data_IF_060682557286
#
_entry.id   IF_060682557286
#
_cell.length_a   1.000
_cell.length_b   1.000
_cell.length_c   1.000
_cell.angle_alpha   90.00
_cell.angle_beta   90.00
_cell.angle_gamma   90.00
#
_symmetry.space_group_name_H-M   'P 1'
#
loop_
_entity.id
_entity.type
_entity.pdbx_description
1 polymer ?
#
# COMPACT_ATOMS: atom_id res chain seq x y z
N UNK A 1 -12.42 2.37 -1.16
CA UNK A 1 -13.91 2.43 -1.47
C UNK A 1 -14.51 3.26 -1.40
N UNK A 2 -15.79 3.34 -2.22
CA UNK A 2 -15.96 4.65 -1.90
C UNK A 2 -17.03 4.88 -1.12
N UNK A 3 -17.30 3.92 -0.39
CA UNK A 3 -18.13 4.49 1.02
C UNK A 3 -17.61 4.13 2.53
N UNK A 4 -16.17 4.96 2.60
CA UNK A 4 -16.15 5.20 4.09
C UNK A 4 -16.34 6.14 5.00
N UNK A 5 -16.38 6.46 5.93
CA UNK A 5 -16.92 7.10 6.89
C UNK A 5 -15.72 8.56 6.79
N UNK A 6 -15.97 9.62 7.46
CA UNK A 6 -15.38 10.79 7.33
C UNK A 6 -14.10 10.63 8.19
N UNK A 7 -14.32 9.78 9.81
CA UNK A 7 -13.43 9.26 10.56
C UNK A 7 -12.49 8.57 9.66
N UNK A 8 -12.95 7.13 8.66
CA UNK A 8 -11.73 6.97 8.52
C UNK A 8 -10.87 7.33 7.24
N UNK A 9 -11.76 8.25 6.64
CA UNK A 9 -10.95 9.38 5.70
C UNK A 9 -9.77 9.93 5.94
N UNK A 10 -10.41 10.68 7.29
CA UNK A 10 -9.51 11.50 8.17
C UNK A 10 -8.31 10.73 8.73
N UNK A 11 -8.48 9.81 8.94
CA UNK A 11 -7.60 8.43 9.22
C UNK A 11 -6.29 8.46 8.40
N UNK A 12 -6.95 7.96 7.18
CA UNK A 12 -6.12 7.63 6.17
C UNK A 12 -5.43 9.06 5.79
N UNK A 13 -5.78 10.54 5.92
CA UNK A 13 -5.19 11.48 5.52
C UNK A 13 -3.98 11.68 6.61
N UNK A 14 -4.16 11.15 8.14
CA UNK A 14 -2.98 11.30 8.77
C UNK A 14 -2.22 10.47 8.71
N UNK A 15 -1.93 9.25 8.21
CA UNK A 15 -1.53 8.52 7.56
C UNK A 15 -0.49 9.15 6.46
N UNK A 16 -1.14 9.61 5.33
CA UNK A 16 -0.33 9.74 4.09
C UNK A 16 0.15 11.32 4.90
N UNK A 17 -0.62 12.39 5.63
CA UNK A 17 0.27 13.29 6.01
C UNK A 17 1.50 12.73 6.72
N UNK A 18 1.74 11.81 8.12
CA UNK A 18 3.03 11.36 8.50
C UNK A 18 4.40 10.42 7.16
N UNK A 19 3.82 9.67 6.37
CA UNK A 19 4.72 9.68 5.45
C UNK A 19 5.09 10.65 4.54
N UNK A 20 4.38 12.19 3.64
CA UNK A 20 5.03 12.58 3.36
C UNK A 20 5.64 13.98 4.24
N UNK A 21 5.80 13.73 5.88
CA UNK A 21 6.76 14.53 6.84
C UNK A 21 7.79 13.80 7.28
N UNK A 22 8.16 12.37 6.28
CA UNK A 22 9.21 11.96 6.07
C UNK A 22 9.56 11.50 4.69
N UNK A 23 8.96 12.21 3.72
CA UNK A 23 9.15 12.50 2.43
C UNK A 23 9.51 11.14 1.20
N UNK A 24 8.13 10.23 2.21
CA UNK A 24 7.47 9.20 1.01
C UNK A 24 6.74 9.51 0.13
N UNK A 25 6.65 9.15 -1.15
CA UNK A 25 5.68 9.47 -2.00
C UNK A 25 4.62 8.12 -1.95
N UNK A 26 3.59 8.80 -2.07
CA UNK A 26 2.72 7.72 -2.16
C UNK A 26 1.76 7.29 -3.29
N UNK A 27 1.75 5.96 -3.55
CA UNK A 27 0.91 5.50 -4.96
C UNK A 27 -0.15 4.36 -4.56
N UNK A 28 -1.54 4.84 -4.85
CA UNK A 28 -2.94 4.55 -4.62
C UNK A 28 -3.28 3.97 -6.08
N UNK A 29 -4.34 3.53 -5.94
CA UNK A 29 -5.62 3.18 -6.76
C UNK A 29 -6.34 4.62 -7.88
N UNK A 30 -5.93 5.66 -7.45
CA UNK A 30 -6.47 6.93 -7.55
C UNK A 30 -7.89 7.09 -7.95
N UNK A 31 -8.81 6.51 -6.83
CA UNK A 31 -10.44 6.96 -6.67
C UNK A 31 -10.50 7.62 -5.41
N UNK A 32 -11.36 7.98 -4.83
CA UNK A 32 -11.73 8.57 -4.00
C UNK A 32 -11.73 8.03 -2.57
N UNK A 33 -11.67 8.69 -1.23
CA UNK A 33 -11.90 7.85 -0.24
C UNK A 33 -10.45 7.71 -0.08
N UNK A 34 -10.38 6.53 0.41
CA UNK A 34 -9.20 5.49 0.86
C UNK A 34 -7.96 5.65 0.27
N UNK A 35 -7.90 5.58 -0.89
CA UNK A 35 -6.80 5.86 -2.20
C UNK A 35 -6.94 7.20 -1.95
N UNK A 36 -7.79 8.74 -1.94
CA UNK A 36 -7.48 9.86 -1.67
C UNK A 36 -6.76 10.07 -0.88
N UNK A 37 -7.25 10.10 0.71
CA UNK A 37 -6.67 10.53 1.74
C UNK A 37 -5.33 10.47 2.19
N UNK A 38 -4.89 9.21 2.09
CA UNK A 38 -3.28 9.38 1.90
C UNK A 38 -2.35 10.65 0.74
N UNK A 39 -2.95 10.72 -0.38
CA UNK A 39 -2.09 11.50 -1.38
C UNK A 39 -2.19 12.82 -0.56
N UNK A 40 -3.80 12.95 -0.47
CA UNK A 40 -3.94 14.32 0.36
C UNK A 40 -3.47 14.52 1.51
N UNK A 41 -2.89 13.62 2.30
CA UNK A 41 -2.02 13.94 3.78
C UNK A 41 -0.59 13.76 3.20
N UNK A 42 -0.37 13.29 2.57
CA UNK A 42 1.26 13.46 1.69
C UNK A 42 1.26 14.78 1.28
N UNK A 43 0.27 15.44 0.67
CA UNK A 43 0.80 16.39 -0.02
C UNK A 43 1.42 17.63 0.99
N UNK A 44 0.41 17.74 1.93
CA UNK A 44 0.22 18.37 3.37
C UNK A 44 1.82 18.51 3.98
N UNK A 45 2.08 17.07 4.20
CA UNK A 45 3.20 16.79 4.69
C UNK A 45 4.42 16.90 3.92
N UNK A 46 4.45 16.56 3.06
CA UNK A 46 5.82 17.03 1.76
C UNK A 46 5.55 18.47 1.73
N UNK A 47 4.87 19.45 1.69
CA UNK A 47 4.96 21.34 1.87
C UNK A 47 5.29 21.78 3.08
N UNK A 48 5.26 20.74 3.97
CA UNK A 48 5.59 21.65 5.00
C UNK A 48 7.16 21.14 5.45
N UNK A 49 8.11 19.99 4.61
CA UNK A 49 9.46 19.32 4.71
C UNK A 49 9.69 20.35 3.33
N UNK A 50 8.94 21.22 2.81
CA UNK A 50 9.30 22.14 1.33
C UNK A 50 10.13 21.20 0.52
N UNK A 51 9.22 19.85 0.47
CA UNK A 51 9.18 19.09 -0.55
C UNK A 51 8.49 19.33 -2.21
N UNK A 52 8.98 20.11 -2.89
CA UNK A 52 8.45 20.66 -4.23
C UNK A 52 8.24 19.15 -5.17
N UNK A 53 8.91 18.29 -5.56
CA UNK A 53 8.91 17.47 -6.38
C UNK A 53 8.30 15.69 -5.79
N UNK A 54 7.32 15.82 -4.82
CA UNK A 54 6.42 14.77 -4.57
C UNK A 54 5.43 14.04 -5.77
N UNK A 55 5.67 12.60 -5.64
CA UNK A 55 4.82 11.70 -6.28
C UNK A 55 3.53 11.45 -5.83
N UNK A 56 2.75 11.20 -6.19
CA UNK A 56 1.16 11.15 -6.13
C UNK A 56 1.06 10.00 -7.58
N UNK A 57 1.63 8.86 -7.24
CA UNK A 57 1.05 7.80 -8.16
C UNK A 57 -0.24 7.17 -8.17
N UNK A 58 -1.21 7.34 -9.40
CA UNK A 58 -2.28 6.37 -9.50
C UNK A 58 -2.11 5.45 -10.44
N UNK A 59 -2.05 4.16 -10.34
CA UNK A 59 -1.98 3.21 -10.85
C UNK A 59 -3.70 2.34 -11.10
N UNK A 60 -4.11 2.61 -12.90
CA UNK A 60 -5.27 2.32 -12.83
C UNK A 60 -5.79 1.68 -13.51
N UNK A 61 -6.48 0.86 -14.50
CA UNK A 61 -7.41 0.12 -15.69
C UNK A 61 -8.42 0.53 -16.20
N UNK A 62 -8.15 0.86 -17.15
CA UNK A 62 -9.37 0.99 -18.51
C UNK A 62 -10.77 1.10 -18.02
N UNK A 63 -11.30 0.23 -17.30
CA UNK A 63 -12.58 0.11 -16.97
C UNK A 63 -12.97 0.36 -15.61
N UNK A 64 -11.77 0.83 -14.82
CA UNK A 64 -12.06 1.68 -13.40
C UNK A 64 -11.84 3.15 -14.16
N UNK A 65 -10.99 3.73 -14.76
CA UNK A 65 -10.71 5.08 -15.39
C UNK A 65 -11.81 5.61 -16.09
N UNK A 66 -12.81 4.95 -16.95
CA UNK A 66 -13.63 4.95 -17.44
C UNK A 66 -15.05 5.33 -16.73
N UNK A 67 -15.00 4.41 -15.90
CA UNK A 67 -16.03 4.59 -15.12
C UNK A 67 -16.07 6.01 -13.74
N UNK A 68 -14.71 6.07 -13.46
CA UNK A 68 -14.70 7.25 -12.40
C UNK A 68 -13.47 8.14 -12.81
N UNK A 69 -13.15 9.52 -13.21
CA UNK A 69 -11.88 10.16 -12.73
C UNK A 69 -10.71 9.68 -12.02
N UNK A 70 -9.41 9.79 -12.05
CA UNK A 70 -8.70 9.87 -11.47
C UNK A 70 -8.68 11.19 -10.35
N UNK A 71 -8.71 11.05 -8.63
CA UNK A 71 -8.92 12.55 -8.10
C UNK A 71 -7.38 13.16 -8.57
N UNK A 72 -7.83 14.31 -8.07
CA UNK A 72 -7.13 15.66 -8.63
C UNK A 72 -5.48 16.03 -8.57
N UNK A 73 -5.25 15.36 -7.02
CA UNK A 73 -4.08 14.80 -6.48
C UNK A 73 -2.79 13.90 -7.19
N UNK A 74 -3.44 13.21 -7.64
CA UNK A 74 -2.69 12.23 -8.87
C UNK A 74 -1.91 13.22 -9.93
N UNK A 75 -0.65 13.15 -9.55
CA UNK A 75 0.51 13.67 -10.41
C UNK A 75 1.24 13.05 -11.46
N UNK A 76 0.99 11.81 -11.61
CA UNK A 76 1.61 10.72 -12.35
C UNK A 76 0.54 9.59 -12.34
N UNK A 77 0.01 9.54 -13.83
CA UNK A 77 -0.97 8.35 -13.77
C UNK A 77 -0.37 7.27 -14.74
N UNK A 78 -0.56 6.17 -14.45
CA UNK A 78 -0.19 4.71 -15.35
C UNK A 78 -1.87 4.19 -15.21
N UNK A 79 -2.14 3.42 -16.33
CA UNK A 79 -3.14 2.97 -16.72
C UNK A 79 -2.51 1.50 -17.24
N UNK A 80 -2.53 0.24 -16.88
CA UNK A 80 -2.48 -1.19 -17.04
C UNK A 80 -3.65 -1.42 -17.85
N UNK A 81 -3.55 -2.62 -18.34
CA UNK A 81 -4.53 -3.34 -19.20
C UNK A 81 -5.19 -4.18 -18.64
N UNK A 82 -5.13 -4.72 -17.58
CA UNK A 82 -6.14 -5.45 -16.43
C UNK A 82 -6.06 -5.38 -15.08
N UNK A 83 -6.62 -5.98 -14.34
CA UNK A 83 -6.63 -5.70 -12.77
C UNK A 83 -5.55 -6.51 -12.23
N UNK A 84 -4.92 -7.43 -12.98
CA UNK A 84 -3.89 -8.21 -12.71
C UNK A 84 -2.45 -7.54 -12.72
N UNK A 85 -2.36 -6.94 -13.74
CA UNK A 85 -1.31 -6.06 -14.10
C UNK A 85 -1.15 -5.02 -13.20
N UNK A 86 -2.58 -3.99 -12.86
CA UNK A 86 -2.60 -3.39 -11.71
C UNK A 86 -1.71 -3.83 -10.15
N UNK A 87 -2.46 -5.16 -10.08
CA UNK A 87 -1.95 -5.84 -8.67
C UNK A 87 -0.52 -6.05 -8.61
N UNK A 88 0.15 -6.02 -9.82
CA UNK A 88 1.47 -6.62 -9.95
C UNK A 88 2.20 -5.46 -10.12
N UNK A 89 2.07 -4.35 -10.60
CA UNK A 89 2.76 -3.14 -10.25
C UNK A 89 3.02 -2.42 -9.17
N UNK A 90 1.48 -2.25 -8.11
CA UNK A 90 2.11 -2.13 -6.63
C UNK A 90 2.89 -2.75 -6.02
N UNK A 91 3.09 -4.47 -6.24
CA UNK A 91 4.16 -5.21 -5.80
C UNK A 91 5.41 -4.43 -6.32
N UNK A 92 5.98 -4.39 -7.52
CA UNK A 92 6.58 -4.09 -8.07
C UNK A 92 7.19 -2.66 -8.11
N UNK A 93 6.69 -1.74 -8.27
CA UNK A 93 6.77 -0.34 -7.76
C UNK A 93 6.67 -0.33 -6.37
N UNK A 94 5.77 -0.41 -5.48
CA UNK A 94 6.33 -0.36 -4.10
C UNK A 94 7.12 -0.72 -3.29
N UNK A 95 7.87 0.26 -2.30
CA UNK A 95 8.97 -0.05 -1.41
C UNK A 95 7.62 -0.35 0.42
N UNK A 96 6.67 -0.83 0.32
CA UNK A 96 5.99 -1.11 1.54
C UNK A 96 4.79 -1.13 1.11
N UNK A 97 3.42 -1.47 1.67
CA UNK A 97 2.13 -1.69 1.18
C UNK A 97 1.48 -1.33 2.94
N UNK A 98 0.38 -0.22 2.77
CA UNK A 98 0.05 -0.03 3.79
C UNK A 98 -1.72 -0.33 3.00
N UNK A 99 -2.51 -1.04 4.17
CA UNK A 99 -4.10 -1.31 3.85
C UNK A 99 -4.75 -0.72 4.58
N UNK A 100 -5.72 -0.17 4.13
CA UNK A 100 -6.77 0.44 4.92
C UNK A 100 -7.89 -0.81 4.89
N UNK A 101 -9.25 -0.63 6.31
CA UNK A 101 -9.82 -0.72 5.99
C UNK A 101 -10.85 -1.31 4.70
N UNK A 102 -11.55 -2.51 4.29
CA UNK A 102 -12.14 -2.12 2.93
C UNK A 102 -12.89 -2.99 2.37
N UNK A 103 -13.85 -3.70 0.96
CA UNK A 103 -14.21 -4.50 1.24
C UNK A 103 -13.76 -5.76 0.42
N UNK A 104 -14.62 -6.61 -0.35
CA UNK A 104 -14.21 -7.55 -1.24
C UNK A 104 -13.16 -7.14 -1.96
N UNK A 105 -12.78 -6.05 -2.73
CA UNK A 105 -11.33 -5.98 -3.32
C UNK A 105 -9.97 -5.68 -2.60
N UNK A 106 -10.55 -5.04 -1.50
CA UNK A 106 -9.35 -5.38 -0.52
C UNK A 106 -9.10 -6.64 -0.36
N UNK A 107 -10.18 -7.32 -0.17
CA UNK A 107 -9.40 -8.82 0.65
C UNK A 107 -8.64 -9.74 -0.55
N UNK A 108 -9.44 -9.47 -1.98
CA UNK A 108 -8.61 -9.93 -3.29
C UNK A 108 -7.15 -9.55 -3.04
N UNK A 109 -7.08 -8.18 -2.77
CA UNK A 109 -5.56 -7.50 -3.28
C UNK A 109 -4.78 -8.16 -1.96
N UNK A 110 -5.28 -8.14 -0.67
CA UNK A 110 -4.33 -9.00 -0.04
C UNK A 110 -4.31 -10.13 0.14
N UNK A 111 -4.87 -10.99 -0.21
CA UNK A 111 -4.82 -12.46 -0.54
C UNK A 111 -4.07 -12.30 -1.72
N UNK A 112 -3.78 -11.52 -2.75
CA UNK A 112 -3.16 -11.67 -3.80
C UNK A 112 -1.01 -11.36 -2.92
N UNK A 113 -1.13 -10.27 -2.40
CA UNK A 113 -0.01 -9.96 -2.07
C UNK A 113 0.60 -11.02 -1.36
N UNK A 114 0.01 -11.41 -0.28
CA UNK A 114 -0.11 -12.44 1.01
C UNK A 114 0.81 -13.85 -0.14
N UNK A 115 -0.21 -14.28 -1.18
CA UNK A 115 0.29 -15.05 -1.75
C UNK A 115 1.51 -15.05 -2.55
N UNK A 116 1.91 -13.84 -3.27
CA UNK A 116 3.02 -13.52 -3.40
C UNK A 116 4.20 -13.55 -2.39
N UNK A 117 4.23 -12.97 -1.54
CA UNK A 117 5.18 -13.49 -0.09
C UNK A 117 5.47 -14.48 0.42
N UNK A 118 4.47 -15.31 0.14
CA UNK A 118 4.28 -17.05 0.83
C UNK A 118 4.85 -17.81 0.15
N UNK A 119 5.47 -17.05 -1.27
CA UNK A 119 6.22 -17.97 -2.32
C UNK A 119 7.52 -17.91 -1.65
N UNK A 120 8.00 -19.53 -1.62
CA UNK A 120 9.65 -19.76 -1.34
C UNK A 120 10.26 -18.98 -2.41
N UNK A 121 10.37 -18.66 -3.41
CA UNK A 121 10.96 -17.47 -4.30
C UNK A 121 11.38 -16.04 -4.07
N UNK A 122 10.03 -16.16 -2.83
CA UNK A 122 10.46 -14.49 -2.71
C UNK A 122 10.50 -14.51 -0.99
N UNK A 123 11.09 -15.78 -0.25
CA UNK A 123 11.31 -15.62 1.18
C UNK A 123 12.44 -14.47 1.37
N UNK A 124 13.56 -14.40 0.84
CA UNK A 124 14.33 -13.27 0.84
C UNK A 124 13.97 -11.79 0.70
N UNK A 125 13.28 -11.65 0.10
CA UNK A 125 12.49 -10.47 -0.20
C UNK A 125 11.90 -9.56 0.58
N UNK A 126 12.59 -8.49 1.16
CA UNK A 126 11.98 -7.47 2.17
C UNK A 126 10.64 -6.93 1.15
N UNK A 127 9.46 -7.13 2.22
CA UNK A 127 8.63 -5.96 2.14
C UNK A 127 7.60 -5.91 3.12
N UNK A 128 7.73 -4.72 3.55
CA UNK A 128 6.80 -4.08 4.75
C UNK A 128 5.29 -3.67 4.59
N UNK A 129 4.61 -4.99 4.74
CA UNK A 129 3.38 -4.45 5.17
C UNK A 129 2.25 -4.28 6.01
N UNK A 130 1.53 -3.24 6.50
CA UNK A 130 1.04 -2.65 7.67
C UNK A 130 -0.42 -2.66 7.67
N UNK A 131 -1.32 -3.55 8.16
CA UNK A 131 -2.57 -3.45 8.12
C UNK A 131 -3.29 -1.88 9.31
N UNK A 132 -3.65 -1.19 9.00
CA UNK A 132 -4.12 0.35 9.74
C UNK A 132 -5.30 0.69 9.65
N UNK A 133 -6.19 1.28 10.42
CA UNK A 133 -7.44 2.16 10.72
C UNK A 133 -7.27 2.11 12.15
N UNK A 134 -8.34 3.56 12.08
CA UNK A 134 -8.65 3.99 13.25
C UNK A 134 -8.61 3.01 14.56
N UNK A 135 -9.23 3.34 15.85
CA UNK A 135 -9.36 2.30 16.95
C UNK A 135 -10.52 1.42 16.80
N UNK A 136 -11.75 2.49 15.89
CA UNK A 136 -12.77 0.98 15.67
C UNK A 136 -12.56 -0.01 15.11
N UNK A 137 -11.31 -0.23 13.99
CA UNK A 137 -10.78 -0.96 13.00
C UNK A 137 -10.40 -2.34 13.63
N UNK A 138 -10.33 -2.55 15.15
CA UNK A 138 -9.73 -3.42 15.23
C UNK A 138 -10.44 -4.70 15.20
N UNK A 139 -12.00 -4.76 15.17
CA UNK A 139 -12.66 -6.17 14.61
C UNK A 139 -12.49 -6.49 13.70
N UNK A 140 -12.45 -5.51 12.39
CA UNK A 140 -12.20 -5.52 11.13
C UNK A 140 -11.12 -6.41 10.70
N UNK A 141 -9.97 -6.07 11.56
CA UNK A 141 -8.35 -6.48 11.19
C UNK A 141 -8.66 -7.47 12.26
N UNK A 142 -9.15 -7.98 13.32
CA UNK A 142 -9.08 -9.20 13.81
C UNK A 142 -9.46 -10.44 12.80
N UNK A 143 -11.10 -9.86 12.35
CA UNK A 143 -11.83 -10.86 11.58
C UNK A 143 -10.75 -10.95 10.30
N UNK A 144 -10.11 -10.49 9.89
CA UNK A 144 -9.23 -10.56 8.52
C UNK A 144 -7.84 -11.05 9.01
N UNK A 145 -7.61 -11.77 9.64
CA UNK A 145 -6.54 -12.13 10.90
C UNK A 145 -6.68 -13.69 10.34
N UNK A 146 -8.34 -13.36 11.64
CA UNK A 146 -8.51 -15.10 11.60
C UNK A 146 -8.93 -15.87 10.11
N UNK A 147 -8.95 -15.05 9.25
CA UNK A 147 -9.65 -15.52 7.99
C UNK A 147 -8.01 -16.09 6.81
N UNK A 148 -7.51 -15.02 7.04
CA UNK A 148 -5.87 -15.29 6.80
C UNK A 148 -5.64 -16.57 7.19
N UNK A 149 -5.14 -16.73 8.58
CA UNK A 149 -4.67 -17.81 9.51
C UNK A 149 -5.59 -18.93 8.25
N UNK A 150 -6.84 -18.99 8.62
CA UNK A 150 -7.64 -19.83 8.46
C UNK A 150 -7.41 -20.45 6.76
N UNK A 151 -7.06 -19.86 5.75
CA UNK A 151 -7.09 -19.89 4.17
C UNK A 151 -5.55 -19.83 4.54
N UNK A 152 -4.20 -19.52 4.79
CA UNK A 152 -2.80 -19.26 4.39
C UNK A 152 -2.14 -19.94 5.40
N UNK A 153 -2.80 -20.42 6.37
CA UNK A 153 -2.35 -20.82 7.84
C UNK A 153 -1.32 -19.96 8.68
N UNK A 154 -0.85 -20.66 9.91
CA UNK A 154 -0.76 -19.36 10.38
C UNK A 154 0.43 -18.71 10.08
N UNK A 155 1.72 -19.10 9.36
CA UNK A 155 2.85 -18.18 8.58
C UNK A 155 2.52 -16.90 7.86
N UNK A 156 1.59 -16.92 7.82
CA UNK A 156 0.94 -15.59 7.64
C UNK A 156 1.73 -14.67 8.25
N UNK A 157 1.12 -14.68 9.24
CA UNK A 157 1.06 -13.78 10.25
C UNK A 157 2.41 -13.09 10.72
N UNK A 158 3.65 -13.38 9.72
CA UNK A 158 5.12 -12.79 9.12
C UNK A 158 5.23 -11.80 8.49
N UNK A 159 4.34 -12.22 7.50
CA UNK A 159 4.04 -11.14 6.22
C UNK A 159 3.46 -9.79 6.72
N UNK A 160 2.91 -9.57 8.09
CA UNK A 160 2.37 -8.17 8.00
C UNK A 160 2.50 -7.74 9.41
N UNK A 161 2.35 -6.44 9.96
CA UNK A 161 1.64 -5.84 11.32
C UNK A 161 0.63 -5.19 10.96
N UNK A 162 0.09 -5.36 12.48
CA UNK A 162 -1.03 -4.67 12.14
C UNK A 162 -1.39 -3.49 13.33
N UNK A 163 -1.31 -2.02 13.00
CA UNK A 163 -0.92 -0.95 13.96
C UNK A 163 -2.49 0.18 13.99
N UNK A 164 -3.30 -0.01 14.93
CA UNK A 164 -4.45 0.62 15.19
C UNK A 164 -4.33 1.90 15.35
N UNK A 165 -4.86 3.00 14.88
CA UNK A 165 -4.97 4.73 15.90
C UNK A 165 -3.39 4.96 16.11
N UNK A 166 -2.69 4.72 15.55
CA UNK A 166 -1.12 5.03 15.13
C UNK A 166 -0.74 5.67 13.77
N UNK A 167 -0.94 6.45 13.47
CA UNK A 167 -0.43 7.16 12.15
C UNK A 167 1.14 7.31 11.89
N UNK A 168 1.68 8.36 12.82
CA UNK A 168 3.22 7.81 13.47
C UNK A 168 4.11 6.95 13.13
N UNK A 169 3.58 5.91 14.29
CA UNK A 169 4.30 4.30 14.24
C UNK A 169 3.90 3.57 12.33
N UNK A 170 2.56 3.82 11.41
CA UNK A 170 2.22 3.50 10.74
C UNK A 170 3.61 3.62 9.57
N UNK A 171 3.93 4.92 9.54
CA UNK A 171 5.02 6.12 8.91
C UNK A 171 6.57 5.27 9.11
N UNK A 172 6.21 5.09 10.74
CA UNK A 172 8.25 4.77 11.26
C UNK A 172 8.22 3.22 10.47
N UNK A 173 7.57 2.24 10.59
CA UNK A 173 7.21 1.22 9.96
C UNK A 173 7.36 0.92 8.51
N UNK A 174 6.74 2.12 7.84
CA UNK A 174 7.28 1.75 6.44
C UNK A 174 8.67 2.47 5.72
N UNK A 175 8.99 3.79 7.23
CA UNK A 175 10.57 3.91 6.94
C UNK A 175 11.67 3.28 6.90
N UNK A 176 11.47 2.23 8.37
CA UNK A 176 12.42 0.94 8.63
C UNK A 176 12.54 0.05 7.42
N UNK A 177 11.12 -0.61 6.91
CA UNK A 177 10.81 -1.51 5.77
C UNK A 177 11.48 -1.01 4.50
N UNK A 178 11.46 -0.04 4.22
CA UNK A 178 11.83 0.61 2.60
C UNK A 178 13.41 0.63 2.74
N UNK A 179 14.17 0.89 3.77
CA UNK A 179 15.19 0.89 4.03
C UNK A 179 16.53 -0.22 3.44
N UNK A 180 15.29 -1.49 4.49
CA UNK A 180 15.43 -2.79 4.24
C UNK A 180 15.73 -3.03 2.76
N UNK A 181 14.26 -3.03 2.34
CA UNK A 181 13.88 -3.22 0.56
C UNK A 181 15.47 -2.63 0.02
N UNK A 182 15.45 -1.50 0.09
CA UNK A 182 16.92 -0.53 -0.41
C UNK A 182 17.78 -0.75 -0.76
N UNK A 183 18.35 -1.56 0.68
CA UNK A 183 19.43 -2.66 1.52
C UNK A 183 19.58 -3.91 0.19
N UNK A 184 18.10 -4.66 0.59
CA UNK A 184 18.49 -5.71 -0.52
C UNK A 184 18.56 -5.52 -1.83
N UNK A 185 17.89 -4.38 -2.44
CA UNK A 185 18.08 -4.28 -4.10
C UNK A 185 19.14 -4.04 -4.42
N UNK A 186 19.80 -3.00 -3.73
CA UNK A 186 21.24 -2.79 -4.22
C UNK A 186 22.17 -3.67 -4.02
N UNK A 187 21.93 -4.64 -2.70
CA UNK A 187 22.91 -5.81 -2.49
C UNK A 187 23.17 -7.18 -4.14
N UNK A 188 21.65 -6.77 -4.59
CA UNK A 188 21.38 -7.94 -5.92
C UNK A 188 21.42 -7.30 -6.96
N UNK A 189 21.68 -5.65 -7.43
CA UNK A 189 21.60 -5.52 -8.16
C UNK A 189 20.53 -4.98 -9.24
N UNK A 190 19.49 -5.00 -8.22
CA UNK A 190 18.33 -4.88 -8.71
C UNK A 190 18.06 -3.30 -8.73
N UNK A 191 16.92 -2.68 -9.94
CA UNK A 191 16.76 -1.44 -9.83
C UNK A 191 16.23 -1.35 -8.82
N UNK A 192 15.99 0.52 -8.00
CA UNK A 192 16.06 1.14 -6.85
C UNK A 192 14.63 1.37 -7.09
N UNK A 193 13.92 1.88 -7.75
CA UNK A 193 12.43 1.39 -7.62
C UNK A 193 11.25 1.14 -8.32
N UNK A 194 11.71 -0.62 -9.28
CA UNK A 194 11.00 -1.35 -9.79
C UNK A 194 11.83 -2.83 -9.37
N UNK A 195 10.83 -3.85 -8.12
CA UNK A 195 11.15 -4.83 -8.00
C UNK A 195 11.16 -5.87 -9.25
N UNK A 196 12.43 -6.11 -10.29
CA UNK A 196 12.55 -7.15 -11.03
C UNK A 196 12.66 -8.68 -10.46
N UNK A 197 13.09 -8.83 -9.09
CA UNK A 197 13.53 -9.88 -8.74
C UNK A 197 12.40 -10.58 -8.32
N UNK A 198 11.28 -9.71 -7.80
CA UNK A 198 9.49 -10.30 -7.72
C UNK A 198 9.52 -11.52 -8.68
N UNK A 199 9.32 -12.59 -7.98
CA UNK A 199 8.35 -13.78 -8.39
C UNK A 199 7.41 -13.69 -8.85
N UNK A 200 6.37 -13.68 -9.46
CA UNK A 200 5.41 -13.38 -9.96
C UNK A 200 4.83 -15.04 -10.39
N UNK A 201 3.78 -15.65 -9.83
CA UNK A 201 3.70 -16.63 -11.02
C UNK A 201 2.86 -16.45 -11.59
N UNK A 202 2.94 -16.76 -13.04
CA UNK A 202 2.32 -16.65 -13.95
C UNK A 202 1.68 -18.04 -14.39
N UNK A 203 0.43 -17.95 -14.60
CA UNK A 203 -0.52 -19.08 -14.66
C UNK A 203 -0.64 -19.75 -16.16
#
# INVERSE_FOLDING_TARGET
GHSISREEYDYTKKVGYELGLRGLDVCTGCGPGAMKGPMKGATIGHSKQRIRDGRYVGVTEPGIVAAEPPNAIVNQLVILPDIEKRLEAFLRTGHGIIVFPGGAGTAEEILYLLGILLDPANEEQPLPVVFTGPADSADYFRQIDEFLVATLGPVVRQCYRIVLDDPPEVAREMLRGMDAVREFRRRRSDAYNFNWLLGIPHE
#
